data_IF_542312723788
#
_entry.id   IF_542312723788
#
_cell.length_a   1.000
_cell.length_b   1.000
_cell.length_c   1.000
_cell.angle_alpha   90.00
_cell.angle_beta   90.00
_cell.angle_gamma   90.00
#
_symmetry.space_group_name_H-M   'P 1'
#
loop_
_entity.id
_entity.type
_entity.pdbx_description
1 polymer ?
#
# COMPACT_ATOMS: atom_id res chain seq x y z
N UNK A 1 9.16 -6.73 -38.46
CA UNK A 1 8.32 -6.25 -40.02
C UNK A 1 9.39 -6.75 -40.92
N UNK A 2 8.66 -6.79 -42.04
CA UNK A 2 8.78 -8.10 -43.29
C UNK A 2 7.85 -8.65 -43.93
N UNK A 3 8.64 -9.67 -44.68
CA UNK A 3 7.48 -10.40 -45.69
C UNK A 3 7.25 -11.96 -44.68
N UNK A 4 5.59 -12.25 -44.18
CA UNK A 4 5.32 -13.45 -43.26
C UNK A 4 5.50 -13.13 -42.15
N UNK A 5 6.79 -13.84 -41.83
CA UNK A 5 6.90 -13.50 -39.47
C UNK A 5 7.68 -12.26 -39.78
N UNK A 6 8.08 -11.77 -40.68
CA UNK A 6 9.24 -10.46 -40.54
C UNK A 6 10.87 -10.98 -40.90
N UNK A 7 11.52 -10.20 -41.33
CA UNK A 7 13.01 -10.15 -40.96
C UNK A 7 13.26 -9.90 -39.96
N UNK A 8 14.98 -9.99 -39.61
CA UNK A 8 15.82 -9.89 -38.09
C UNK A 8 15.39 -8.74 -37.73
N UNK A 9 15.33 -8.46 -36.75
CA UNK A 9 14.71 -7.42 -35.78
C UNK A 9 16.53 -7.19 -35.30
N UNK A 10 16.73 -5.68 -36.32
CA UNK A 10 17.93 -5.04 -35.98
C UNK A 10 18.17 -4.03 -34.58
N UNK A 11 16.90 -3.80 -34.07
CA UNK A 11 16.96 -3.35 -32.21
C UNK A 11 17.51 -4.51 -31.59
N UNK A 12 17.07 -5.51 -32.02
CA UNK A 12 17.03 -7.03 -30.91
C UNK A 12 18.53 -7.25 -31.21
N UNK A 13 18.94 -7.05 -32.33
CA UNK A 13 20.56 -8.00 -32.42
C UNK A 13 21.17 -6.31 -32.05
N UNK A 14 21.13 -5.24 -31.81
CA UNK A 14 21.87 -4.39 -31.40
C UNK A 14 22.22 -3.92 -29.83
N UNK A 15 20.90 -4.51 -29.62
CA UNK A 15 20.51 -4.62 -28.12
C UNK A 15 20.88 -5.61 -27.35
N UNK A 16 21.58 -6.97 -27.86
CA UNK A 16 21.83 -8.09 -27.60
C UNK A 16 23.37 -8.12 -27.60
N UNK A 17 24.13 -7.37 -28.64
CA UNK A 17 25.52 -6.88 -28.37
C UNK A 17 26.07 -5.50 -27.33
N UNK A 18 24.80 -4.79 -27.11
CA UNK A 18 24.99 -3.81 -25.82
C UNK A 18 24.95 -4.46 -24.83
N UNK A 19 23.73 -5.66 -24.45
CA UNK A 19 23.52 -5.85 -23.23
C UNK A 19 24.87 -7.34 -22.57
N UNK A 20 25.41 -7.53 -23.77
CA UNK A 20 26.83 -8.35 -23.90
C UNK A 20 28.60 -7.07 -23.71
N UNK A 21 28.07 -5.92 -23.78
CA UNK A 21 29.45 -5.36 -23.61
C UNK A 21 29.49 -4.71 -24.99
N UNK A 22 29.45 -5.19 -26.16
CA UNK A 22 30.05 -4.86 -27.67
C UNK A 22 28.93 -3.85 -27.85
N UNK A 23 29.59 -2.43 -28.28
CA UNK A 23 28.81 -1.38 -28.76
C UNK A 23 28.38 -1.68 -30.39
N UNK A 24 26.91 -1.48 -30.36
CA UNK A 24 26.11 -2.02 -31.54
C UNK A 24 26.71 -1.03 -32.77
N UNK A 25 27.43 0.15 -32.36
CA UNK A 25 27.18 1.19 -33.54
C UNK A 25 26.11 1.63 -34.07
N UNK A 26 25.34 2.14 -33.37
CA UNK A 26 23.52 2.34 -33.69
C UNK A 26 22.93 3.33 -32.37
N UNK A 27 22.15 4.04 -32.48
CA UNK A 27 21.98 4.66 -31.50
C UNK A 27 20.77 4.17 -31.40
N UNK A 28 20.66 3.74 -29.87
CA UNK A 28 19.03 2.99 -29.49
C UNK A 28 18.75 3.69 -28.00
N UNK A 29 19.12 4.61 -27.43
CA UNK A 29 19.10 5.45 -26.38
C UNK A 29 17.56 5.86 -26.11
N UNK A 30 16.55 6.36 -27.08
CA UNK A 30 15.32 6.05 -26.83
C UNK A 30 14.56 5.33 -27.60
N UNK A 31 14.42 4.09 -27.29
CA UNK A 31 13.81 3.06 -27.66
C UNK A 31 12.67 3.28 -27.86
N UNK A 32 11.50 4.22 -27.12
CA UNK A 32 10.64 4.29 -27.33
C UNK A 32 9.97 5.47 -28.31
N UNK A 33 11.01 6.38 -28.52
CA UNK A 33 10.93 7.09 -29.57
C UNK A 33 10.94 6.34 -31.08
N UNK A 34 12.03 5.46 -31.47
CA UNK A 34 12.04 4.36 -32.26
C UNK A 34 11.25 3.09 -32.66
N UNK A 35 10.29 2.90 -31.15
CA UNK A 35 9.07 2.49 -31.52
C UNK A 35 8.12 3.07 -32.13
N UNK A 36 7.94 3.99 -31.45
CA UNK A 36 6.71 5.41 -32.08
C UNK A 36 7.00 5.61 -33.47
N UNK A 37 8.09 6.17 -34.26
CA UNK A 37 7.95 6.40 -35.52
C UNK A 37 7.91 5.01 -36.28
N UNK A 38 8.52 3.79 -35.62
CA UNK A 38 8.60 2.54 -36.43
C UNK A 38 6.68 2.08 -36.53
N UNK A 39 5.79 2.20 -34.95
CA UNK A 39 4.75 2.05 -35.35
C UNK A 39 3.81 2.71 -36.38
N UNK A 40 4.28 3.97 -36.40
CA UNK A 40 3.53 5.34 -37.71
C UNK A 40 3.80 5.21 -38.60
N UNK A 41 5.08 4.32 -38.85
CA UNK A 41 5.54 4.30 -40.45
C UNK A 41 4.74 2.67 -40.95
N UNK A 42 4.49 1.86 -40.39
CA UNK A 42 4.25 0.56 -40.23
C UNK A 42 2.94 0.05 -40.15
N UNK A 43 2.06 0.69 -39.72
CA UNK A 43 0.53 1.14 -39.12
C UNK A 43 0.40 -0.50 -38.51
N UNK A 44 1.29 -1.11 -37.85
CA UNK A 44 1.61 -2.25 -37.30
C UNK A 44 1.90 -2.11 -35.59
N UNK A 45 1.33 -2.50 -34.64
CA UNK A 45 2.06 -2.21 -33.28
C UNK A 45 3.32 -3.12 -32.94
N UNK A 46 4.06 -2.58 -32.39
CA UNK A 46 5.13 -3.30 -31.27
C UNK A 46 4.70 -3.99 -30.47
N UNK A 47 4.75 -5.55 -30.23
CA UNK A 47 4.30 -6.29 -29.33
C UNK A 47 4.52 -6.51 -27.56
N UNK A 48 3.82 -6.53 -26.75
CA UNK A 48 3.92 -5.96 -25.24
C UNK A 48 5.21 -6.98 -25.06
N UNK A 49 5.31 -7.97 -25.06
CA UNK A 49 6.92 -9.16 -24.99
C UNK A 49 7.80 -8.73 -26.29
N UNK A 50 7.65 -7.74 -27.43
CA UNK A 50 9.15 -7.52 -28.14
C UNK A 50 10.04 -7.30 -27.37
N UNK A 51 11.57 -8.26 -27.24
CA UNK A 51 12.53 -7.77 -26.71
C UNK A 51 13.17 -6.60 -27.02
N UNK A 52 13.12 -5.54 -25.70
CA UNK A 52 13.72 -3.96 -25.31
C UNK A 52 12.90 -3.34 -25.31
N UNK A 53 11.72 -3.30 -26.73
CA UNK A 53 11.00 -2.43 -26.64
C UNK A 53 9.09 -2.43 -26.74
N UNK A 54 8.97 -3.59 -26.03
CA UNK A 54 8.04 -4.15 -25.69
C UNK A 54 7.39 -3.79 -24.35
N UNK A 55 5.96 -3.44 -24.08
CA UNK A 55 5.72 -2.56 -22.60
C UNK A 55 5.72 -3.53 -21.61
N UNK A 56 6.30 -4.46 -21.65
CA UNK A 56 6.09 -5.75 -20.66
C UNK A 56 7.38 -6.13 -20.28
N UNK A 57 8.13 -5.60 -20.49
CA UNK A 57 10.28 -5.88 -20.66
C UNK A 57 10.55 -6.37 -19.64
N UNK A 58 10.40 -4.48 -18.78
CA UNK A 58 10.74 -3.81 -17.98
C UNK A 58 10.07 -4.10 -16.17
N UNK A 59 9.07 -4.61 -16.28
CA UNK A 59 8.03 -5.12 -15.78
C UNK A 59 8.33 -6.73 -14.74
N UNK A 60 7.83 -6.51 -13.83
CA UNK A 60 7.88 -7.56 -12.96
C UNK A 60 6.37 -7.39 -12.05
N UNK A 61 5.58 -8.74 -12.43
CA UNK A 61 4.77 -9.02 -10.96
C UNK A 61 4.65 -9.56 -10.26
N UNK A 62 5.85 -10.29 -10.26
CA UNK A 62 6.35 -11.51 -8.60
C UNK A 62 6.65 -10.26 -7.86
N UNK A 63 6.10 -10.55 -6.48
CA UNK A 63 6.57 -10.10 -5.26
C UNK A 63 7.80 -10.52 -5.02
N UNK A 64 8.05 -11.76 -5.10
CA UNK A 64 9.88 -11.90 -5.10
C UNK A 64 10.84 -11.54 -6.31
N UNK A 65 10.22 -11.55 -7.24
CA UNK A 65 11.48 -10.42 -8.23
C UNK A 65 11.52 -8.99 -7.80
N UNK A 66 10.51 -8.32 -7.68
CA UNK A 66 10.60 -7.29 -7.15
C UNK A 66 11.68 -7.10 -5.97
N UNK A 67 11.41 -7.64 -5.02
CA UNK A 67 11.99 -7.89 -3.35
C UNK A 67 13.75 -7.99 -4.04
N UNK A 68 13.67 -8.69 -5.30
CA UNK A 68 15.19 -9.06 -5.70
C UNK A 68 15.70 -8.00 -6.58
N UNK A 69 14.59 -7.08 -7.22
CA UNK A 69 15.32 -6.21 -7.46
C UNK A 69 15.28 -5.08 -7.25
N UNK A 70 14.59 -4.50 -6.06
CA UNK A 70 14.49 -3.66 -4.96
C UNK A 70 16.17 -4.03 -4.60
N UNK A 71 16.69 -4.80 -3.98
CA UNK A 71 17.71 -5.37 -3.42
C UNK A 71 18.74 -5.06 -3.89
N UNK A 72 18.99 -5.57 -5.74
CA UNK A 72 19.48 -5.28 -6.78
C UNK A 72 19.70 -3.77 -6.57
N UNK A 73 18.86 -2.89 -7.27
CA UNK A 73 19.31 -1.55 -7.10
C UNK A 73 19.72 -0.73 -5.50
N UNK A 74 19.33 -1.25 -4.26
CA UNK A 74 20.24 -0.81 -3.02
C UNK A 74 21.69 -0.91 -3.43
N UNK A 75 21.88 -2.11 -3.85
CA UNK A 75 23.06 -2.40 -3.96
C UNK A 75 24.00 -2.11 -5.19
N UNK A 76 23.48 -1.58 -5.56
CA UNK A 76 24.33 -0.99 -7.27
C UNK A 76 24.63 1.09 -6.40
N UNK A 77 25.75 1.13 -6.69
CA UNK A 77 26.25 2.52 -6.52
C UNK A 77 25.66 3.59 -7.70
N UNK A 78 25.77 4.99 -7.50
CA UNK A 78 24.80 5.55 -8.29
C UNK A 78 25.81 5.74 -9.51
N UNK A 79 27.23 5.57 -9.15
CA UNK A 79 28.34 5.48 -10.89
C UNK A 79 28.92 4.04 -11.08
N UNK A 80 27.73 3.17 -10.74
CA UNK A 80 28.31 1.90 -11.19
C UNK A 80 28.56 1.38 -12.50
N UNK A 81 30.00 0.82 -12.57
CA UNK A 81 30.31 -0.03 -14.10
C UNK A 81 29.87 -0.85 -14.45
N UNK A 82 29.21 -1.49 -13.19
CA UNK A 82 28.82 -2.82 -14.07
C UNK A 82 27.11 -2.97 -13.50
N UNK A 83 26.27 -3.48 -14.35
CA UNK A 83 25.06 -3.78 -14.05
C UNK A 83 24.81 -5.03 -13.14
N UNK A 84 23.96 -4.94 -11.84
CA UNK A 84 23.72 -5.66 -11.18
C UNK A 84 22.63 -6.23 -10.58
N UNK A 85 21.79 -5.85 -11.53
CA UNK A 85 20.16 -5.98 -10.95
C UNK A 85 19.48 -7.38 -11.62
N UNK A 86 19.52 -8.18 -10.27
CA UNK A 86 18.42 -9.26 -10.99
C UNK A 86 17.19 -9.33 -11.31
N UNK A 87 16.98 -10.18 -12.63
CA UNK A 87 15.92 -10.33 -13.49
C UNK A 87 15.76 -9.10 -14.64
N UNK A 88 16.52 -8.04 -14.36
CA UNK A 88 16.76 -7.09 -15.69
C UNK A 88 18.25 -7.17 -16.49
N UNK A 89 17.96 -7.81 -17.34
CA UNK A 89 19.23 -8.01 -18.24
C UNK A 89 19.91 -6.48 -18.35
N UNK A 90 19.78 -5.27 -18.40
CA UNK A 90 20.01 -3.95 -18.64
C UNK A 90 19.41 -2.73 -17.82
N UNK A 91 19.92 -2.51 -17.49
CA UNK A 91 19.59 -0.22 -17.14
C UNK A 91 18.29 -0.09 -18.23
N UNK A 92 17.14 -0.14 -17.13
CA UNK A 92 16.15 0.54 -18.68
C UNK A 92 16.62 2.06 -18.97
N UNK A 93 17.28 2.71 -17.83
CA UNK A 93 17.17 4.17 -18.13
C UNK A 93 18.69 4.21 -19.37
N UNK A 94 19.46 3.06 -19.93
CA UNK A 94 20.32 3.29 -20.83
C UNK A 94 19.43 3.44 -22.22
N UNK A 95 17.88 2.91 -22.29
CA UNK A 95 17.15 2.98 -23.58
C UNK A 95 16.42 4.53 -23.13
N UNK A 96 16.26 5.21 -22.48
CA UNK A 96 14.66 5.60 -22.05
C UNK A 96 14.15 5.10 -21.51
N UNK A 97 14.01 3.94 -21.10
CA UNK A 97 12.98 3.12 -20.05
C UNK A 97 13.10 3.75 -18.31
N UNK A 98 11.74 2.85 -17.77
CA UNK A 98 12.04 2.59 -16.43
C UNK A 98 11.68 1.49 -15.93
N UNK A 99 12.00 0.80 -15.21
CA UNK A 99 11.98 -0.32 -14.13
C UNK A 99 10.24 -0.18 -13.63
N UNK A 100 9.09 -1.29 -14.26
CA UNK A 100 8.23 -1.04 -13.64
C UNK A 100 7.54 -1.90 -12.50
N UNK A 101 7.43 -1.57 -11.48
CA UNK A 101 6.83 -2.70 -10.35
C UNK A 101 5.07 -2.47 -10.51
N UNK A 102 4.73 -2.85 -11.50
CA UNK A 102 3.07 -2.96 -11.88
C UNK A 102 2.71 -4.32 -10.65
N UNK A 103 2.39 -4.23 -9.48
CA UNK A 103 1.34 -4.92 -8.83
C UNK A 103 -0.09 -5.23 -8.87
N UNK A 104 -0.48 -6.73 -9.33
CA UNK A 104 -1.21 -7.33 -9.61
C UNK A 104 -1.33 -7.91 -8.24
N UNK A 105 -2.48 -7.91 -7.24
CA UNK A 105 -2.90 -8.82 -6.42
C UNK A 105 -3.71 -10.00 -6.97
N UNK A 106 -3.46 -10.93 -7.04
CA UNK A 106 -4.07 -11.85 -7.14
C UNK A 106 -4.22 -13.05 -5.84
N UNK A 107 -4.85 -14.30 -5.76
CA UNK A 107 -4.82 -14.99 -4.52
C UNK A 107 -3.13 -15.80 -4.62
N UNK A 108 -2.33 -15.00 -5.20
CA UNK A 108 -1.25 -15.89 -4.57
C UNK A 108 -0.25 -14.49 -4.06
N UNK A 109 -0.43 -13.71 -4.62
CA UNK A 109 0.24 -12.22 -4.30
C UNK A 109 -0.05 -11.74 -2.95
N UNK A 110 -1.02 -12.23 -1.98
CA UNK A 110 -1.65 -12.02 -1.39
C UNK A 110 -1.22 -11.14 -0.03
N UNK A 111 0.22 -10.82 0.21
CA UNK A 111 0.65 -10.26 1.48
C UNK A 111 1.45 -8.85 1.00
N UNK A 112 2.28 -9.12 0.27
CA UNK A 112 3.06 -8.36 -0.27
C UNK A 112 2.59 -7.03 -1.10
N UNK A 113 1.77 -7.52 -2.03
CA UNK A 113 1.45 -5.98 -2.78
C UNK A 113 0.00 -5.37 -1.98
N UNK A 114 -0.76 -5.54 -0.92
CA UNK A 114 -1.53 -5.37 -0.09
C UNK A 114 -0.67 -3.77 0.84
N UNK A 115 0.79 -4.53 1.10
CA UNK A 115 1.67 -3.78 2.21
C UNK A 115 1.92 -2.85 0.98
N UNK A 116 2.58 -2.69 -0.34
CA UNK A 116 3.13 -1.66 -1.04
C UNK A 116 2.37 -0.82 -1.40
N UNK A 117 1.11 -1.28 -1.96
CA UNK A 117 0.41 -0.23 -2.62
C UNK A 117 -0.38 0.96 -1.22
N UNK A 118 -0.88 0.31 0.04
CA UNK A 118 -0.75 1.10 0.99
C UNK A 118 0.36 2.21 1.44
N UNK A 119 1.42 1.29 1.48
CA UNK A 119 2.61 2.41 1.85
C UNK A 119 2.39 3.55 1.40
N UNK A 120 3.17 3.06 -0.51
CA UNK A 120 3.37 3.85 -1.63
C UNK A 120 2.38 4.65 -2.35
N UNK A 121 1.46 4.37 -2.59
CA UNK A 121 0.05 5.20 -2.87
C UNK A 121 -0.51 5.66 -2.28
N UNK A 122 -0.91 5.42 -0.63
CA UNK A 122 -1.56 6.24 0.13
C UNK A 122 -0.82 6.27 1.56
N UNK A 123 0.02 6.06 1.89
CA UNK A 123 1.71 6.32 3.39
C UNK A 123 0.86 5.46 4.37
N UNK A 124 -0.08 4.53 3.84
CA UNK A 124 0.05 3.69 4.90
C UNK A 124 0.72 2.73 5.76
N UNK A 125 1.62 2.55 6.20
CA UNK A 125 2.55 1.60 7.21
C UNK A 125 1.78 0.47 7.74
N UNK A 126 1.08 -0.09 7.38
CA UNK A 126 0.24 -0.99 8.01
C UNK A 126 1.01 -2.21 8.82
N UNK A 127 0.84 -2.94 10.12
CA UNK A 127 1.86 -3.01 11.24
C UNK A 127 1.50 -5.17 10.42
N UNK A 128 2.44 -5.64 10.79
CA UNK A 128 2.23 -6.84 10.26
C UNK A 128 1.23 -7.36 10.15
N UNK A 129 0.70 -8.13 11.31
CA UNK A 129 -0.42 -8.77 11.49
C UNK A 129 -1.81 -8.07 10.93
N UNK A 130 -1.60 -6.77 11.19
CA UNK A 130 -3.17 -6.04 10.18
C UNK A 130 -2.66 -6.01 8.58
N UNK A 131 -1.56 -6.47 8.05
CA UNK A 131 -1.48 -6.66 6.66
C UNK A 131 -2.10 -7.98 5.61
N UNK A 132 -1.96 -8.89 7.29
CA UNK A 132 -2.81 -10.66 7.26
C UNK A 132 -3.88 -10.00 7.84
N UNK A 133 -4.65 -9.58 8.19
CA UNK A 133 -5.88 -9.54 8.50
C UNK A 133 -6.43 -8.82 7.22
N UNK A 134 -5.97 -8.01 6.97
CA UNK A 134 -6.38 -7.12 5.32
C UNK A 134 -6.19 -7.98 4.27
N UNK A 135 -5.28 -8.78 3.99
CA UNK A 135 -5.20 -9.45 2.85
C UNK A 135 -6.35 -10.56 2.96
N UNK A 136 -6.75 -11.04 4.00
CA UNK A 136 -7.66 -12.17 4.06
C UNK A 136 -9.43 -11.59 3.03
N UNK A 137 -9.42 -10.13 3.62
CA UNK A 137 -10.44 -9.43 3.06
C UNK A 137 -10.41 -9.48 1.56
N UNK A 138 -9.73 -8.64 1.08
CA UNK A 138 -8.93 -9.35 -0.40
C UNK A 138 -9.68 -10.39 -1.15
N UNK A 139 -8.83 -11.22 -0.45
CA UNK A 139 -9.15 -12.83 -0.97
C UNK A 139 -10.36 -12.79 -0.98
N UNK A 140 -11.07 -12.77 0.45
CA UNK A 140 -12.43 -13.22 -0.14
C UNK A 140 -13.29 -11.96 -0.91
N UNK A 141 -13.29 -11.07 -1.45
CA UNK A 141 -13.19 -9.96 -2.86
C UNK A 141 -12.73 -10.73 -3.72
N UNK A 142 -11.62 -11.14 -3.88
CA UNK A 142 -11.10 -11.68 -5.58
C UNK A 142 -11.90 -13.38 -5.82
N UNK A 143 -11.97 -13.97 -4.42
CA UNK A 143 -12.54 -15.42 -4.76
C UNK A 143 -14.23 -15.08 -5.06
N UNK A 144 -15.02 -14.05 -5.00
CA UNK A 144 -16.01 -13.83 -5.11
C UNK A 144 -16.33 -13.39 -5.92
N UNK A 145 -15.44 -12.42 -6.86
CA UNK A 145 -15.64 -11.63 -7.99
C UNK A 145 -14.91 -12.36 -9.36
N UNK A 146 -14.00 -13.46 -9.19
CA UNK A 146 -13.45 -14.65 -10.06
C UNK A 146 -12.16 -13.44 -10.87
N UNK A 147 -11.84 -12.27 -10.08
CA UNK A 147 -10.73 -11.59 -10.80
C UNK A 147 -9.65 -11.06 -10.18
N UNK A 148 -9.22 -10.48 -10.83
CA UNK A 148 -7.46 -10.09 -9.96
C UNK A 148 -8.05 -8.66 -9.51
N UNK A 149 -7.65 -7.70 -8.39
CA UNK A 149 -8.19 -6.51 -7.35
C UNK A 149 -7.05 -5.62 -8.30
N UNK A 150 -7.21 -4.59 -9.00
CA UNK A 150 -6.53 -3.55 -9.06
C UNK A 150 -6.52 -2.78 -8.05
N UNK A 151 -5.17 -1.58 -7.91
CA UNK A 151 -5.33 -0.52 -6.47
C UNK A 151 -6.00 0.09 -6.16
N UNK A 152 -7.12 0.34 -6.96
CA UNK A 152 -8.34 1.66 -6.98
C UNK A 152 -9.07 0.90 -6.38
N UNK A 153 -9.68 -0.51 -6.58
CA UNK A 153 -10.27 -1.34 -5.57
C UNK A 153 -9.85 -2.19 -4.36
N UNK A 154 -8.67 -1.99 -4.00
CA UNK A 154 -8.35 -2.44 -3.18
C UNK A 154 -8.44 -1.38 -2.40
N UNK A 155 -8.06 0.13 -2.44
CA UNK A 155 -7.97 1.16 -2.28
C UNK A 155 -10.08 1.12 -1.31
N UNK A 156 -10.46 1.38 -2.42
CA UNK A 156 -11.74 1.12 -1.74
C UNK A 156 -12.37 0.02 -0.68
N UNK A 157 -12.22 -1.15 -1.19
CA UNK A 157 -11.97 -2.29 -0.07
C UNK A 157 -11.41 -1.98 1.66
N UNK A 158 -10.14 -1.01 1.55
CA UNK A 158 -9.49 -0.81 2.59
C UNK A 158 -10.14 0.27 3.20
N UNK A 159 -10.96 1.59 2.47
CA UNK A 159 -11.90 2.71 3.37
C UNK A 159 -13.17 2.11 3.76
N UNK A 160 -13.45 0.91 3.07
CA UNK A 160 -14.96 0.62 3.61
C UNK A 160 -14.74 -0.23 4.66
N UNK A 161 -13.56 -1.00 4.48
CA UNK A 161 -13.21 -1.77 6.22
C UNK A 161 -12.80 -0.93 7.09
N UNK A 162 -12.03 -0.44 7.07
CA UNK A 162 -11.70 0.83 7.77
C UNK A 162 -11.38 1.88 8.25
N UNK A 163 -12.13 2.68 7.45
CA UNK A 163 -12.33 4.17 7.20
C UNK A 163 -13.79 4.54 6.49
N UNK A 164 -14.79 3.68 7.19
CA UNK A 164 -15.88 4.03 6.28
C UNK A 164 -16.20 5.59 6.35
N UNK A 165 -17.20 6.30 5.70
CA UNK A 165 -17.44 7.66 5.10
C UNK A 165 -19.04 7.78 6.50
N UNK A 166 -19.60 6.82 7.06
CA UNK A 166 -20.37 6.67 7.75
C UNK A 166 -19.99 5.90 8.91
N UNK A 167 -19.20 5.78 10.05
CA UNK A 167 -19.09 5.16 11.07
C UNK A 167 -20.34 4.87 12.06
N UNK A 168 -20.65 3.80 12.85
CA UNK A 168 -21.46 3.75 13.83
C UNK A 168 -20.93 4.68 14.96
N UNK A 169 -19.93 4.86 14.97
CA UNK A 169 -19.23 5.73 16.06
C UNK A 169 -18.30 6.80 15.48
N UNK A 170 -18.71 8.16 16.07
CA UNK A 170 -17.59 9.14 15.37
C UNK A 170 -16.98 9.43 16.68
N UNK A 171 -16.32 10.48 16.81
CA UNK A 171 -15.38 11.10 17.47
C UNK A 171 -15.65 12.78 17.15
N UNK A 172 -16.65 13.52 17.83
CA UNK A 172 -16.94 14.85 18.00
C UNK A 172 -15.70 15.82 18.49
N UNK A 173 -15.69 15.45 19.82
CA UNK A 173 -14.46 16.06 20.56
C UNK A 173 -13.36 15.57 21.59
N UNK A 174 -12.70 15.77 21.86
CA UNK A 174 -12.75 15.00 23.46
C UNK A 174 -11.03 16.05 24.38
N UNK A 175 -11.50 15.93 25.41
CA UNK A 175 -10.61 16.44 26.83
C UNK A 175 -9.63 15.82 27.24
N UNK A 176 -8.21 16.28 27.64
CA UNK A 176 -7.45 15.15 28.26
C UNK A 176 -7.37 16.18 29.86
N UNK A 177 -6.96 15.52 30.84
CA UNK A 177 -6.79 16.02 32.16
C UNK A 177 -5.86 14.64 32.63
N UNK A 178 -4.49 15.07 33.02
CA UNK A 178 -3.44 14.22 33.20
C UNK A 178 -3.39 14.71 34.76
N UNK A 179 -2.76 14.07 35.59
CA UNK A 179 -2.38 14.43 36.89
C UNK A 179 -2.27 13.40 37.49
N UNK A 180 -1.05 13.51 38.20
CA UNK A 180 0.06 12.11 38.78
C UNK A 180 0.15 10.80 38.14
N UNK A 181 -0.06 10.83 37.25
CA UNK A 181 0.13 9.52 36.18
C UNK A 181 -1.21 9.32 35.57
N UNK A 182 -2.27 9.33 36.67
CA UNK A 182 -3.97 9.33 35.86
C UNK A 182 -4.25 10.13 34.82
N UNK A 183 -4.64 9.75 33.43
CA UNK A 183 -5.59 10.39 32.41
C UNK A 183 -6.76 9.88 33.11
N UNK A 184 -7.34 11.36 32.78
CA UNK A 184 -8.90 11.75 32.52
C UNK A 184 -9.27 11.39 30.93
N UNK A 185 -9.85 10.72 30.30
CA UNK A 185 -10.79 11.56 29.32
C UNK A 185 -12.40 11.72 29.33
N UNK A 186 -12.41 12.94 28.36
CA UNK A 186 -13.90 13.07 28.65
C UNK A 186 -14.20 13.33 26.70
N UNK A 187 -15.12 13.16 26.70
CA UNK A 187 -15.23 12.22 24.68
C UNK A 187 -16.84 12.57 24.78
N UNK A 188 -17.16 13.46 23.37
CA UNK A 188 -17.88 13.75 22.54
C UNK A 188 -17.82 12.63 21.84
N UNK A 189 -18.97 11.54 21.75
CA UNK A 189 -18.80 10.28 20.68
C UNK A 189 -20.46 10.43 20.34
N UNK A 190 -20.47 10.58 18.86
CA UNK A 190 -21.99 10.42 18.49
C UNK A 190 -22.03 8.72 17.93
N UNK A 191 -22.93 8.22 18.34
CA UNK A 191 -23.79 6.89 17.97
C UNK A 191 -24.46 6.50 17.46
N UNK A 192 -24.86 6.38 15.85
CA UNK A 192 -25.73 6.53 15.27
C UNK A 192 -26.84 7.62 14.78
N UNK A 193 -26.01 8.77 15.50
CA UNK A 193 -26.16 10.34 15.32
C UNK A 193 -27.19 10.68 16.73
N UNK A 194 -26.85 9.71 17.59
CA UNK A 194 -26.88 10.26 19.58
C UNK A 194 -26.18 10.66 20.02
N UNK A 195 -25.59 11.54 20.46
CA UNK A 195 -24.49 12.39 21.53
C UNK A 195 -24.75 11.92 22.69
N UNK A 196 -23.33 11.44 22.99
CA UNK A 196 -23.00 10.39 24.13
C UNK A 196 -21.99 11.05 25.09
N UNK A 197 -21.68 11.16 26.16
CA UNK A 197 -20.67 11.65 27.06
C UNK A 197 -19.79 10.49 27.58
N UNK A 198 -18.42 10.09 26.64
CA UNK A 198 -17.66 8.84 27.38
C UNK A 198 -16.90 9.99 28.37
N UNK A 199 -16.79 9.04 29.49
CA UNK A 199 -15.60 9.40 30.79
C UNK A 199 -14.77 8.16 31.43
N UNK A 200 -13.40 8.46 31.25
CA UNK A 200 -12.80 7.29 31.93
C UNK A 200 -11.55 7.31 32.47
N UNK A 201 -10.78 6.82 32.74
CA UNK A 201 -9.98 6.94 33.69
C UNK A 201 -8.45 5.98 33.39
N UNK A 202 -7.45 6.48 33.05
CA UNK A 202 -6.23 5.28 33.08
C UNK A 202 -5.11 5.98 33.30
N UNK A 203 -3.73 4.93 33.27
CA UNK A 203 -2.85 5.11 32.79
C UNK A 203 -2.07 5.68 31.58
N UNK A 204 -2.99 6.08 30.94
CA UNK A 204 -3.00 6.66 29.68
C UNK A 204 -3.97 6.84 28.79
N UNK A 205 -4.15 8.16 27.41
CA UNK A 205 -5.49 8.50 26.89
C UNK A 205 -6.09 7.21 26.11
N UNK A 206 -5.71 6.09 25.27
CA UNK A 206 -6.15 4.95 24.72
C UNK A 206 -6.96 4.21 25.79
N UNK A 207 -6.26 3.46 27.39
CA UNK A 207 -6.81 3.25 28.19
C UNK A 207 -7.95 4.00 28.91
N UNK A 208 -7.66 5.07 29.04
CA UNK A 208 -9.02 6.10 29.64
C UNK A 208 -10.02 5.92 28.87
N UNK A 209 -9.99 6.52 27.71
CA UNK A 209 -11.07 5.80 26.24
C UNK A 209 -11.69 4.88 26.56
N UNK A 210 -10.85 3.91 26.30
CA UNK A 210 -11.33 1.97 26.75
C UNK A 210 -12.20 1.78 27.54
N UNK A 211 -11.83 2.23 28.83
CA UNK A 211 -12.70 2.03 30.12
C UNK A 211 -13.81 2.98 29.91
N UNK A 212 -14.04 4.67 29.34
CA UNK A 212 -15.10 4.90 29.75
C UNK A 212 -16.24 4.57 28.52
N UNK A 213 -16.02 3.84 27.36
CA UNK A 213 -16.37 3.11 26.28
C UNK A 213 -17.10 2.18 26.36
N UNK A 214 -16.27 0.96 27.63
CA UNK A 214 -17.16 0.21 28.34
C UNK A 214 -17.83 0.38 29.52
N UNK A 215 -17.66 1.75 29.96
CA UNK A 215 -18.82 2.04 30.87
C UNK A 215 -19.90 2.67 29.89
N UNK A 216 -19.86 3.52 29.09
CA UNK A 216 -21.05 3.87 28.70
C UNK A 216 -21.85 3.12 27.40
N UNK A 217 -21.23 2.03 27.04
CA UNK A 217 -21.88 1.56 25.89
C UNK A 217 -21.88 -0.05 26.29
N UNK A 218 -21.31 -0.68 27.29
CA UNK A 218 -21.69 -1.99 27.82
C UNK A 218 -20.83 -2.79 26.49
N UNK A 219 -19.95 -2.34 26.29
CA UNK A 219 -19.01 -3.25 25.16
C UNK A 219 -17.74 -3.80 25.54
N UNK A 220 -17.46 -5.06 25.05
CA UNK A 220 -16.49 -5.94 25.49
C UNK A 220 -15.36 -5.11 24.30
N UNK A 221 -14.31 -4.62 24.66
CA UNK A 221 -12.83 -4.06 24.20
C UNK A 221 -11.68 -3.85 24.66
N UNK A 222 -10.77 -5.07 24.63
CA UNK A 222 -9.34 -4.59 24.93
C UNK A 222 -8.51 -4.38 23.82
N UNK A 223 -7.65 -3.31 24.11
CA UNK A 223 -6.15 -3.09 23.18
C UNK A 223 -5.23 -4.35 23.74
N UNK A 224 -4.49 -5.13 22.12
CA UNK A 224 -3.63 -5.71 22.70
C UNK A 224 -2.24 -4.98 22.12
N UNK A 225 -2.50 -4.32 21.07
CA UNK A 225 -1.21 -3.90 20.19
C UNK A 225 -1.32 -2.50 20.02
N UNK A 226 -0.60 -1.33 19.95
CA UNK A 226 -0.24 0.15 19.29
C UNK A 226 0.55 0.34 18.12
N UNK A 227 0.12 0.93 17.03
CA UNK A 227 1.40 1.50 16.07
C UNK A 227 0.76 2.91 15.62
N UNK A 228 1.53 3.31 15.33
CA UNK A 228 1.58 5.00 14.61
C UNK A 228 2.65 5.72 13.91
N UNK A 229 2.30 6.36 13.26
CA UNK A 229 3.66 6.93 12.13
C UNK A 229 2.82 8.13 11.64
N UNK A 230 3.51 8.75 11.02
CA UNK A 230 3.17 10.12 10.12
C UNK A 230 2.96 9.93 8.53
N UNK A 231 1.94 10.93 8.32
CA UNK A 231 1.39 10.45 6.82
C UNK A 231 1.95 12.03 6.24
N UNK A 232 2.37 11.77 5.08
CA UNK A 232 2.96 13.32 4.59
C UNK A 232 4.39 13.58 5.58
N UNK A 233 5.12 14.80 5.12
CA UNK A 233 5.81 15.58 5.66
C UNK A 233 5.76 16.91 5.85
N UNK A 234 6.30 17.41 7.00
CA UNK A 234 6.46 19.16 7.33
C UNK A 234 5.18 19.39 8.48
N UNK A 235 4.86 20.41 8.22
CA UNK A 235 3.99 20.93 9.47
C UNK A 235 2.31 20.43 9.11
N UNK A 236 1.92 19.55 8.18
CA UNK A 236 0.80 19.42 7.04
C UNK A 236 0.58 18.13 7.80
N UNK A 237 1.97 17.17 8.31
CA UNK A 237 1.67 16.04 8.90
C UNK A 237 0.66 15.40 9.23
N UNK A 238 -0.39 14.28 8.99
CA UNK A 238 -1.08 13.57 9.75
C UNK A 238 -0.68 12.77 10.04
N UNK A 239 -1.37 12.61 11.21
CA UNK A 239 -0.79 10.88 12.36
C UNK A 239 -1.93 9.74 11.99
N UNK A 240 -1.23 9.26 11.28
CA UNK A 240 -1.87 7.31 11.46
C UNK A 240 -1.49 6.59 12.80
N UNK A 241 -2.71 5.99 13.08
CA UNK A 241 -2.77 5.31 14.58
C UNK A 241 -3.76 4.14 13.90
N UNK A 242 -2.83 2.87 14.18
CA UNK A 242 -3.34 1.17 14.29
C UNK A 242 -3.73 0.51 15.63
N UNK A 243 -4.60 0.81 15.97
CA UNK A 243 -5.30 -0.31 17.37
C UNK A 243 -5.75 -1.89 17.33
N UNK A 244 -4.88 -2.63 17.37
CA UNK A 244 -5.43 -4.11 17.88
C UNK A 244 -6.20 -4.35 18.72
N UNK A 245 -7.27 -4.66 18.88
CA UNK A 245 -8.27 -5.10 19.65
C UNK A 245 -8.68 -6.60 19.85
N UNK A 246 -9.04 -6.77 20.86
CA UNK A 246 -9.86 -8.44 21.36
C UNK A 246 -11.23 -7.99 21.90
N UNK A 247 -12.32 -8.55 21.34
CA UNK A 247 -14.03 -8.15 22.27
C UNK A 247 -14.38 -9.23 22.31
N UNK A 248 -15.59 -9.23 22.77
CA UNK A 248 -16.43 -10.66 23.42
C UNK A 248 -15.70 -12.24 22.30
N UNK A 249 -15.87 -11.55 20.76
CA UNK A 249 -15.75 -13.03 20.12
C UNK A 249 -14.64 -13.63 20.12
N UNK A 250 -13.28 -12.94 20.84
CA UNK A 250 -11.85 -13.33 21.28
C UNK A 250 -11.10 -13.19 19.86
N UNK A 251 -12.08 -12.77 18.82
CA UNK A 251 -10.96 -12.41 17.59
C UNK A 251 -10.58 -10.82 17.43
N UNK A 252 -9.14 -11.02 17.16
CA UNK A 252 -8.16 -9.79 16.82
C UNK A 252 -8.59 -9.19 15.85
N UNK A 253 -9.18 -7.63 15.88
CA UNK A 253 -9.63 -6.84 15.18
C UNK A 253 -8.73 -5.27 15.46
N UNK A 254 -8.48 -5.22 13.48
CA UNK A 254 -7.49 -3.62 13.43
C UNK A 254 -8.51 -2.54 13.38
N UNK A 255 -8.51 -1.42 14.11
CA UNK A 255 -9.01 -0.49 13.77
C UNK A 255 -7.65 0.64 13.40
N UNK A 256 -8.23 1.55 12.47
CA UNK A 256 -7.53 3.19 12.15
C UNK A 256 -7.98 3.98 12.27
N UNK A 257 -7.44 4.83 12.74
CA UNK A 257 -8.08 6.93 12.76
C UNK A 257 -6.44 7.51 12.03
N UNK A 258 -7.04 8.59 11.83
CA UNK A 258 -6.30 9.56 10.64
C UNK A 258 -6.61 10.85 10.87
N UNK A 259 -5.28 11.84 11.80
CA UNK A 259 -6.10 13.22 12.02
C UNK A 259 -4.73 13.91 11.93
N UNK A 260 -5.05 14.89 12.06
CA UNK A 260 -3.59 15.82 12.33
C UNK A 260 -2.75 15.97 13.55
N UNK A 261 -3.84 15.57 15.10
CA UNK A 261 -3.53 15.42 15.64
C UNK A 261 -3.16 14.04 16.63
N UNK A 262 -2.27 13.61 16.63
CA UNK A 262 -2.05 12.30 17.75
C UNK A 262 -2.36 11.63 18.09
N UNK A 263 -3.65 12.28 19.29
CA UNK A 263 -4.25 11.93 19.99
C UNK A 263 -5.71 11.32 19.23
N UNK A 264 -5.84 12.19 18.69
CA UNK A 264 -7.64 12.44 17.65
C UNK A 264 -7.45 11.70 17.05
N UNK A 265 -6.08 11.08 16.24
CA UNK A 265 -5.90 9.72 15.62
C UNK A 265 -5.71 8.36 16.22
N UNK A 266 -5.42 8.11 17.43
CA UNK A 266 -5.69 7.31 18.58
C UNK A 266 -6.79 7.06 18.77
N UNK A 267 -7.76 8.11 18.95
CA UNK A 267 -8.89 7.71 19.47
C UNK A 267 -9.85 7.44 18.57
N UNK A 268 -9.66 8.16 17.17
CA UNK A 268 -10.80 7.39 16.14
C UNK A 268 -10.71 5.89 15.94
N UNK A 269 -8.58 5.50 16.16
CA UNK A 269 -8.32 4.26 16.05
C UNK A 269 -9.13 2.91 16.68
N UNK A 270 -9.16 3.74 17.98
CA UNK A 270 -9.91 3.08 19.19
C UNK A 270 -11.73 2.85 18.82
N UNK A 271 -11.92 3.62 18.29
CA UNK A 271 -13.45 3.98 18.24
C UNK A 271 -13.49 2.80 16.26
N UNK A 272 -13.11 3.21 15.98
CA UNK A 272 -12.89 2.09 14.51
C UNK A 272 -12.59 0.67 14.69
N UNK A 273 -11.49 0.53 15.46
CA UNK A 273 -11.49 -1.33 16.31
C UNK A 273 -13.03 -1.62 17.26
N UNK A 274 -13.63 -0.86 18.01
CA UNK A 274 -14.72 -0.90 18.47
C UNK A 274 -15.80 -1.49 17.24
N UNK A 275 -16.10 -0.61 16.04
CA UNK A 275 -16.88 -0.58 15.24
C UNK A 275 -16.82 -1.66 14.39
N UNK A 276 -15.52 -2.49 14.68
CA UNK A 276 -15.27 -3.32 13.72
C UNK A 276 -15.14 -4.79 14.63
N UNK A 277 -15.27 -4.53 16.19
CA UNK A 277 -15.80 -5.63 16.86
C UNK A 277 -17.31 -6.12 16.99
N UNK A 278 -17.97 -5.03 16.50
CA UNK A 278 -19.21 -5.28 16.90
C UNK A 278 -19.58 -5.66 15.23
N UNK A 279 -18.91 -5.40 14.06
CA UNK A 279 -19.22 -6.34 12.97
C UNK A 279 -19.40 -8.00 13.14
#
# INVERSE_FOLDING_TARGET
NGERTGNLDLVNVAMNMFATGVDPELDICDIDRLRRTAEYANRLPVHPRHPYAGDLVYTSFSGSHQDAIKKGFAALPDDYDTWGVPYLPIDPHHVGRTYEAVIRVNSQSGKGGVAYVMSEEHGFNLPRRMQVEFSKTIQHITEDSGTEIDPATMWTAFQEEYLPDRPHFELVSHELHTKEGVTKVTAQVRRNGDHHTVVGEGSGPIGALVKGLRSEFGVDLDVVDYAEHAIGAGADARAAAYVESIGGSGKPRWGIGVDPNITTASFRAVLGALERQLR
#
